data_IF_044116309548
#
_entry.id   IF_044116309548
#
_cell.length_a   1.000
_cell.length_b   1.000
_cell.length_c   1.000
_cell.angle_alpha   90.00
_cell.angle_beta   90.00
_cell.angle_gamma   90.00
#
_symmetry.space_group_name_H-M   'P 1'
#
loop_
_entity.id
_entity.type
_entity.pdbx_description
1 polymer ?
#
# COMPACT_ATOMS: atom_id res chain seq x y z
N UNK A 1 -0.75 -25.79 -18.66
CA UNK A 1 -0.70 -24.46 -18.46
C UNK A 1 -1.53 -23.62 -18.16
N UNK A 2 -1.40 -22.09 -17.49
CA UNK A 2 -2.81 -21.65 -16.77
C UNK A 2 -3.23 -20.88 -17.50
N UNK A 3 -4.70 -20.29 -17.25
CA UNK A 3 -4.91 -19.27 -18.48
C UNK A 3 -4.73 -18.18 -18.81
N UNK A 4 -3.62 -17.38 -17.84
CA UNK A 4 -3.18 -16.56 -17.90
C UNK A 4 -1.50 -16.73 -18.60
N UNK A 5 -0.89 -17.95 -19.11
CA UNK A 5 0.28 -18.55 -19.20
C UNK A 5 -0.67 -18.67 -21.03
N UNK A 6 -1.79 -18.98 -21.14
CA UNK A 6 -1.82 -19.04 -22.67
C UNK A 6 -2.13 -17.89 -23.54
N UNK A 7 -3.01 -16.86 -22.44
CA UNK A 7 -2.71 -15.62 -23.16
C UNK A 7 -1.19 -14.90 -23.39
N UNK A 8 -0.19 -14.78 -22.63
CA UNK A 8 0.77 -14.62 -22.61
C UNK A 8 1.42 -15.71 -23.65
N UNK A 9 1.50 -16.53 -23.91
CA UNK A 9 2.31 -17.35 -25.22
C UNK A 9 1.56 -16.68 -26.59
N UNK A 10 -0.16 -16.46 -26.59
CA UNK A 10 -0.61 -15.96 -27.75
C UNK A 10 -0.35 -14.33 -27.83
N UNK A 11 0.25 -13.84 -26.70
CA UNK A 11 0.58 -12.31 -26.93
C UNK A 11 2.24 -12.40 -28.01
N UNK A 12 2.93 -12.83 -26.99
CA UNK A 12 4.22 -13.80 -27.82
C UNK A 12 4.18 -13.49 -28.71
N UNK A 13 3.10 -14.40 -29.42
CA UNK A 13 2.81 -14.69 -30.52
C UNK A 13 2.85 -13.96 -31.76
N UNK A 14 2.07 -12.99 -31.19
CA UNK A 14 1.29 -11.65 -32.13
C UNK A 14 2.62 -10.45 -32.36
N UNK A 15 2.51 -10.51 -30.71
CA UNK A 15 3.52 -9.47 -30.76
C UNK A 15 4.98 -9.01 -30.75
N UNK A 16 5.55 -10.35 -30.45
CA UNK A 16 7.12 -10.63 -30.21
C UNK A 16 7.17 -10.99 -28.70
N UNK A 17 8.40 -10.71 -28.37
CA UNK A 17 8.78 -11.35 -27.39
C UNK A 17 8.17 -9.55 -26.38
N UNK A 18 8.41 -10.40 -24.95
CA UNK A 18 7.69 -9.42 -24.06
C UNK A 18 8.84 -9.39 -22.82
N UNK A 19 9.34 -8.20 -22.11
CA UNK A 19 10.43 -7.96 -20.92
C UNK A 19 9.64 -8.96 -19.88
N UNK A 20 10.85 -8.88 -19.21
CA UNK A 20 10.66 -9.48 -17.69
C UNK A 20 9.37 -9.29 -16.71
N UNK A 21 9.73 -7.66 -17.04
CA UNK A 21 8.92 -6.52 -16.11
C UNK A 21 7.39 -6.49 -16.79
N UNK A 22 7.52 -6.48 -17.99
CA UNK A 22 5.81 -6.95 -18.68
C UNK A 22 5.19 -8.46 -18.21
N UNK A 23 5.93 -9.69 -18.56
CA UNK A 23 5.78 -11.02 -17.52
C UNK A 23 4.95 -10.46 -15.97
N UNK A 24 6.10 -10.13 -15.26
CA UNK A 24 5.89 -9.77 -13.95
C UNK A 24 4.42 -8.95 -13.99
N UNK A 25 4.63 -8.03 -14.23
CA UNK A 25 3.49 -7.08 -14.30
C UNK A 25 2.14 -7.76 -14.26
N UNK A 26 2.06 -8.57 -15.59
CA UNK A 26 0.51 -9.09 -15.45
C UNK A 26 0.46 -10.33 -14.37
N UNK A 27 1.54 -11.60 -14.73
CA UNK A 27 1.60 -12.24 -13.35
C UNK A 27 1.09 -12.01 -11.90
N UNK A 28 1.47 -10.63 -12.00
CA UNK A 28 1.32 -10.14 -10.50
C UNK A 28 -0.32 -9.65 -10.49
N UNK A 29 -0.74 -8.97 -11.47
CA UNK A 29 -1.47 -7.78 -11.32
C UNK A 29 -2.46 -8.20 -12.51
N UNK A 30 -2.61 -9.11 -13.66
CA UNK A 30 -3.91 -9.39 -14.51
C UNK A 30 -5.04 -8.86 -13.96
N UNK A 31 -6.26 -8.42 -14.41
CA UNK A 31 -7.34 -8.22 -13.58
C UNK A 31 -8.31 -9.04 -13.91
N UNK A 32 -7.62 -10.54 -14.26
CA UNK A 32 -9.06 -11.27 -14.03
C UNK A 32 -7.53 -13.11 -13.40
N UNK A 33 -6.47 -12.79 -13.40
CA UNK A 33 -5.50 -13.85 -13.44
C UNK A 33 -4.40 -13.43 -12.45
N UNK A 34 -4.24 -12.41 -12.03
CA UNK A 34 -3.37 -11.92 -11.44
C UNK A 34 -3.13 -12.29 -10.07
N UNK A 35 -1.82 -12.42 -9.38
CA UNK A 35 -1.78 -13.20 -7.98
C UNK A 35 -2.59 -12.51 -6.77
N UNK A 36 -2.22 -10.77 -7.21
CA UNK A 36 -2.96 -10.03 -5.53
C UNK A 36 -4.61 -9.67 -6.37
N UNK A 37 -4.96 -9.75 -7.30
CA UNK A 37 -6.06 -9.86 -7.87
C UNK A 37 -6.96 -11.09 -7.36
N UNK A 38 -6.25 -12.05 -7.26
CA UNK A 38 -7.75 -13.79 -7.02
C UNK A 38 -7.07 -14.28 -5.95
N UNK A 39 -6.55 -13.79 -5.28
CA UNK A 39 -6.15 -14.36 -3.80
C UNK A 39 -5.65 -13.29 -3.04
N UNK A 40 -6.06 -13.88 -1.57
CA UNK A 40 -5.23 -13.46 -0.39
C UNK A 40 -4.22 -14.03 0.07
N UNK A 41 -3.15 -13.42 -0.16
CA UNK A 41 -1.98 -14.21 -0.13
C UNK A 41 -1.05 -13.70 1.36
N UNK A 42 -2.16 -12.77 2.25
CA UNK A 42 -1.26 -12.19 3.19
C UNK A 42 -2.12 -12.89 4.93
N UNK A 43 -1.06 -13.16 5.68
CA UNK A 43 -1.40 -13.54 7.43
C UNK A 43 -0.69 -14.87 7.52
N UNK A 44 -1.63 -15.56 8.61
CA UNK A 44 -1.00 -16.91 9.16
C UNK A 44 -1.75 -17.84 7.93
N UNK A 45 -2.92 -17.81 7.33
CA UNK A 45 -3.55 -18.50 6.59
C UNK A 45 -3.25 -17.92 4.95
N UNK A 46 -2.46 -17.04 5.03
CA UNK A 46 -2.15 -16.71 3.04
C UNK A 46 -0.57 -17.65 3.14
N UNK A 47 -0.22 -17.24 1.46
CA UNK A 47 1.00 -17.61 1.25
C UNK A 47 2.15 -17.09 2.17
N UNK A 48 2.25 -15.98 2.79
CA UNK A 48 3.10 -15.26 3.81
C UNK A 48 2.51 -14.53 4.93
N UNK A 49 3.19 -14.37 5.62
CA UNK A 49 2.80 -13.23 6.42
C UNK A 49 4.25 -11.61 6.27
N UNK A 50 3.73 -10.90 6.93
CA UNK A 50 4.74 -9.60 6.73
C UNK A 50 4.67 -9.06 8.37
N UNK A 51 5.56 -8.05 8.84
CA UNK A 51 6.32 -7.71 9.51
C UNK A 51 4.51 -6.75 10.61
N UNK A 52 3.98 -6.27 9.73
CA UNK A 52 3.01 -5.23 10.67
C UNK A 52 1.80 -6.75 10.68
N UNK A 53 1.85 -7.49 9.98
CA UNK A 53 0.92 -9.01 10.49
C UNK A 53 1.50 -9.77 11.68
N UNK A 54 2.79 -9.62 11.94
CA UNK A 54 3.81 -10.14 12.54
C UNK A 54 2.65 -9.85 14.46
N UNK A 55 3.08 -8.44 14.46
CA UNK A 55 3.05 -7.30 16.05
C UNK A 55 3.05 -6.23 15.41
N UNK A 56 2.15 -5.70 16.42
CA UNK A 56 1.56 -4.43 16.22
C UNK A 56 2.95 -3.37 16.53
N UNK A 57 3.80 -4.06 17.55
CA UNK A 57 5.39 -3.27 18.07
C UNK A 57 5.56 -2.73 16.74
N UNK A 58 5.69 -2.87 15.39
CA UNK A 58 6.18 -2.94 14.38
C UNK A 58 5.44 -1.65 13.47
N UNK A 59 4.48 -1.26 13.57
CA UNK A 59 4.26 -0.46 13.21
C UNK A 59 3.34 0.98 14.17
N UNK A 60 3.84 0.45 15.70
CA UNK A 60 4.22 1.70 16.40
C UNK A 60 5.33 2.42 16.25
N UNK A 61 5.99 1.46 16.23
CA UNK A 61 7.61 2.14 16.48
C UNK A 61 8.14 3.14 14.93
N UNK A 62 7.26 2.33 13.60
CA UNK A 62 7.58 3.54 12.36
C UNK A 62 6.58 4.37 13.02
N UNK A 63 5.74 4.47 13.49
CA UNK A 63 4.87 5.77 13.75
C UNK A 63 5.44 6.77 14.52
N UNK A 64 5.88 6.09 15.78
CA UNK A 64 6.66 7.18 16.51
C UNK A 64 7.63 7.82 15.74
N UNK A 65 8.57 7.12 14.98
CA UNK A 65 9.72 7.42 14.18
C UNK A 65 8.76 8.59 13.46
N UNK A 66 8.23 8.38 12.70
CA UNK A 66 7.51 9.50 11.63
C UNK A 66 7.00 10.30 12.04
N UNK A 67 6.15 10.68 13.45
CA UNK A 67 5.71 11.24 14.16
C UNK A 67 7.30 12.14 14.92
N UNK A 68 8.30 11.78 15.48
CA UNK A 68 9.29 12.57 15.73
C UNK A 68 10.43 13.25 14.58
N UNK A 69 10.24 12.63 13.16
CA UNK A 69 10.65 12.66 12.06
C UNK A 69 9.74 14.45 11.70
N UNK A 70 8.13 14.12 12.18
CA UNK A 70 7.58 15.52 11.09
C UNK A 70 7.75 16.63 12.33
N UNK A 71 7.86 16.52 13.85
CA UNK A 71 8.47 17.11 14.95
C UNK A 71 9.46 18.33 14.15
N UNK A 72 10.50 17.14 14.08
CA UNK A 72 11.85 17.53 13.78
C UNK A 72 12.17 18.71 12.37
N UNK A 73 11.23 18.51 11.41
CA UNK A 73 11.03 18.90 10.52
C UNK A 73 10.23 20.42 10.76
N UNK A 74 9.80 20.90 12.07
CA UNK A 74 8.97 21.89 12.18
C UNK A 74 7.09 21.94 12.07
N UNK A 75 7.09 20.22 12.22
CA UNK A 75 5.85 20.24 12.58
C UNK A 75 5.18 20.71 11.13
N UNK A 76 5.07 20.52 9.82
CA UNK A 76 4.56 20.88 8.76
C UNK A 76 3.29 20.68 8.86
N UNK A 77 2.37 21.86 7.88
CA UNK A 77 1.04 21.39 8.31
C UNK A 77 0.23 22.36 7.34
N UNK A 78 -0.13 21.29 5.74
CA UNK A 78 -0.48 20.35 5.84
C UNK A 78 0.58 19.39 5.50
N UNK A 79 0.41 18.24 5.90
CA UNK A 79 1.73 16.78 5.37
C UNK A 79 1.02 15.76 4.42
N UNK A 80 1.51 15.02 3.39
CA UNK A 80 1.59 13.64 3.55
C UNK A 80 1.77 12.83 4.09
N UNK A 81 1.39 11.81 4.68
CA UNK A 81 1.22 10.49 5.32
C UNK A 81 1.11 9.55 4.68
N UNK A 82 2.37 8.92 3.60
CA UNK A 82 1.85 8.15 2.61
C UNK A 82 2.22 6.78 2.65
N UNK A 83 1.58 5.46 2.15
CA UNK A 83 1.91 4.06 2.38
C UNK A 83 2.08 3.64 0.77
N UNK A 84 3.64 2.83 0.09
CA UNK A 84 2.72 2.20 -1.00
C UNK A 84 2.46 0.75 -0.89
N UNK A 85 1.70 0.40 -1.57
CA UNK A 85 1.13 -1.07 -0.75
C UNK A 85 1.23 -1.63 -0.05
N UNK A 86 -0.21 -0.71 0.88
CA UNK A 86 -0.07 -0.92 2.35
C UNK A 86 -0.99 -2.27 1.92
N UNK A 87 -1.28 -3.52 1.51
CA UNK A 87 -1.46 -5.01 2.01
C UNK A 87 -3.09 -4.37 2.29
N UNK A 88 -3.19 -5.11 3.46
CA UNK A 88 -4.62 -4.83 4.26
C UNK A 88 -5.15 -3.34 5.39
N UNK A 89 -3.67 -2.29 5.31
CA UNK A 89 -3.49 -1.21 5.53
C UNK A 89 -3.70 -1.55 7.06
N UNK A 90 -3.16 -2.60 7.85
CA UNK A 90 -2.41 -2.90 8.85
C UNK A 90 -1.44 -1.72 9.80
N UNK A 91 -0.41 -1.74 8.57
CA UNK A 91 0.73 -0.60 9.00
C UNK A 91 0.32 0.73 9.52
N UNK A 92 -0.56 1.65 8.36
CA UNK A 92 -0.95 2.62 8.66
C UNK A 92 -2.41 2.91 9.77
N UNK A 93 -2.57 1.80 10.03
CA UNK A 93 -3.86 1.43 11.37
C UNK A 93 -3.14 1.39 12.57
N UNK A 94 -2.00 1.05 12.87
CA UNK A 94 -0.86 1.04 13.75
C UNK A 94 -0.07 1.98 13.96
N UNK A 95 0.26 3.15 13.02
CA UNK A 95 1.26 4.03 12.83
C UNK A 95 -0.37 5.30 13.47
N UNK A 96 -1.21 5.29 12.75
CA UNK A 96 -2.46 5.87 13.56
C UNK A 96 -2.50 6.00 14.63
N UNK A 97 -2.68 4.92 14.85
CA UNK A 97 -3.16 4.19 16.60
C UNK A 97 -1.96 5.00 18.26
N UNK A 98 -0.74 4.57 17.42
CA UNK A 98 0.27 4.67 18.06
C UNK A 98 0.52 6.57 18.38
N UNK A 99 0.46 7.05 17.05
CA UNK A 99 0.61 8.65 17.03
C UNK A 99 -0.33 9.70 17.65
N UNK A 100 -1.64 9.10 17.98
CA UNK A 100 -2.42 9.75 18.63
C UNK A 100 -2.40 10.65 19.71
N UNK A 101 -1.45 10.34 20.40
CA UNK A 101 -0.74 11.38 21.53
C UNK A 101 -0.13 12.50 21.01
N UNK A 102 0.31 12.52 19.40
CA UNK A 102 1.65 13.62 19.12
C UNK A 102 0.37 14.59 18.51
N UNK A 103 0.57 15.84 19.68
CA UNK A 103 -0.12 17.33 19.45
C UNK A 103 0.13 17.91 17.74
N UNK A 104 -0.92 18.34 16.95
CA UNK A 104 -1.36 18.39 15.64
C UNK A 104 -0.54 17.56 14.30
N UNK A 105 -0.61 16.21 14.94
CA UNK A 105 0.01 15.28 13.66
C UNK A 105 -1.10 14.73 12.45
N UNK A 106 -2.38 14.65 13.87
CA UNK A 106 -3.52 13.86 12.97
C UNK A 106 -4.07 15.05 12.21
N UNK A 107 -4.04 16.40 12.60
CA UNK A 107 -4.80 17.08 12.53
C UNK A 107 -4.26 17.31 10.97
N UNK A 108 -2.65 17.53 10.78
CA UNK A 108 -2.07 18.21 9.64
C UNK A 108 -1.65 16.95 8.56
N UNK A 109 -1.94 15.90 8.93
CA UNK A 109 -1.82 14.28 8.16
C UNK A 109 -2.97 14.73 7.31
N UNK A 110 -2.42 14.58 5.46
CA UNK A 110 -3.39 13.56 4.68
C UNK A 110 -3.12 12.43 4.34
N UNK A 111 -3.37 10.97 4.55
CA UNK A 111 -3.24 10.23 4.32
C UNK A 111 -3.52 9.82 2.80
N UNK A 112 -2.05 9.15 1.86
CA UNK A 112 -2.24 8.79 1.06
C UNK A 112 -1.29 7.57 0.73
N UNK A 113 -2.70 6.60 0.23
CA UNK A 113 -2.39 4.78 -0.39
C UNK A 113 -2.25 4.74 -1.55
N UNK A 114 -0.86 4.16 -1.86
CA UNK A 114 -0.54 3.96 -3.53
C UNK A 114 -0.95 2.10 -3.52
N UNK A 115 -1.95 1.97 -4.68
CA UNK A 115 -2.29 0.93 -4.26
C UNK A 115 -3.35 0.54 -5.81
N UNK A 116 -2.57 -0.93 -6.40
CA UNK A 116 -2.92 -0.75 -7.76
C UNK A 116 -4.06 -1.97 -7.59
N UNK A 117 -4.29 -2.84 -6.39
CA UNK A 117 -5.23 -3.84 -6.45
C UNK A 117 -6.45 -3.11 -6.05
N UNK A 118 -7.91 -3.48 -6.41
CA UNK A 118 -9.21 -2.48 -6.22
C UNK A 118 -9.73 -3.67 -5.15
N UNK A 119 -9.52 -4.46 -5.00
CA UNK A 119 -9.92 -5.61 -3.58
C UNK A 119 -9.18 -5.21 -2.20
N UNK A 120 -8.01 -4.69 -2.38
CA UNK A 120 -7.11 -4.57 -1.39
C UNK A 120 -7.53 -3.02 -0.93
N UNK A 121 -8.08 -2.46 -2.12
CA UNK A 121 -8.63 -0.73 -1.68
C UNK A 121 -10.14 -0.74 -0.39
N UNK A 122 -10.52 -1.61 -0.77
CA UNK A 122 -12.07 -2.05 -0.39
C UNK A 122 -11.20 -2.69 0.78
N UNK A 123 -10.44 -3.55 1.05
CA UNK A 123 -10.29 -3.75 2.95
C UNK A 123 -9.71 -2.69 3.19
N UNK A 124 -8.19 -1.66 2.81
CA UNK A 124 -8.00 -0.77 3.19
C UNK A 124 -9.15 0.43 3.77
N UNK A 125 -10.29 0.46 2.77
CA UNK A 125 -11.36 1.17 3.17
C UNK A 125 -11.62 1.15 4.23
N UNK A 126 -11.96 0.02 4.69
CA UNK A 126 -12.63 -0.41 6.03
C UNK A 126 -11.82 -0.64 7.13
N UNK A 127 -10.81 -1.23 7.10
CA UNK A 127 -9.42 -0.89 8.19
C UNK A 127 -9.48 0.38 8.82
N UNK A 128 -9.42 1.21 7.84
CA UNK A 128 -8.67 2.84 8.07
C UNK A 128 -10.46 4.01 8.04
N UNK A 129 -11.22 3.58 7.89
CA UNK A 129 -13.19 3.84 7.77
C UNK A 129 -13.07 5.56 8.77
N UNK A 130 -11.90 5.24 9.59
CA UNK A 130 -12.22 6.91 10.40
C UNK A 130 -11.41 7.73 10.17
N UNK A 131 -10.38 7.14 9.58
CA UNK A 131 -9.39 8.57 8.83
C UNK A 131 -9.46 8.99 7.34
N UNK A 132 -10.01 8.70 6.57
CA UNK A 132 -9.84 9.15 5.36
C UNK A 132 -9.52 8.87 4.34
N UNK A 133 -8.93 7.86 4.21
CA UNK A 133 -7.72 7.86 3.23
C UNK A 133 -7.91 8.11 1.86
N UNK A 134 -6.91 9.20 0.83
CA UNK A 134 -7.07 8.49 -0.25
C UNK A 134 -6.18 7.68 -0.97
N UNK A 135 -6.68 6.93 -2.22
CA UNK A 135 -6.49 5.87 -2.83
C UNK A 135 -5.45 6.82 -4.18
N UNK A 136 -4.16 6.22 -4.63
CA UNK A 136 -3.55 7.01 -5.77
C UNK A 136 -3.16 5.47 -6.63
N UNK A 137 -2.97 5.38 -7.79
CA UNK A 137 -2.48 4.92 -8.88
C UNK A 137 -1.41 4.49 -8.56
N UNK A 138 -0.69 5.45 -8.62
CA UNK A 138 0.74 5.58 -8.27
C UNK A 138 1.70 6.56 -7.52
N UNK A 139 2.85 6.19 -7.43
CA UNK A 139 3.49 6.83 -6.86
C UNK A 139 3.80 8.35 -7.12
N UNK A 140 4.14 8.16 -8.35
CA UNK A 140 3.51 9.86 -9.05
C UNK A 140 2.99 10.84 -8.54
N UNK A 141 1.85 10.16 -7.71
CA UNK A 141 0.32 10.97 -8.33
C UNK A 141 0.42 11.68 -6.93
N UNK A 142 1.49 11.32 -6.11
CA UNK A 142 1.41 12.01 -4.87
C UNK A 142 1.57 13.21 -5.17
N UNK A 143 1.00 14.26 -3.80
CA UNK A 143 1.03 15.89 -4.18
C UNK A 143 1.97 16.54 -3.99
N UNK A 144 2.54 17.45 -4.77
CA UNK A 144 3.40 17.92 -3.86
C UNK A 144 3.43 19.03 -3.05
N UNK A 145 4.39 18.25 -1.83
CA UNK A 145 3.55 18.77 -0.30
C UNK A 145 4.61 17.89 0.51
N UNK A 146 5.45 18.67 1.79
CA UNK A 146 6.37 17.57 2.71
C UNK A 146 5.85 16.47 2.95
N UNK A 147 6.38 15.04 2.53
CA UNK A 147 5.92 13.77 2.59
C UNK A 147 6.64 12.77 3.19
N UNK A 148 5.93 12.13 4.15
CA UNK A 148 6.25 10.92 4.70
C UNK A 148 6.07 9.86 4.16
N UNK A 149 6.73 9.13 3.68
CA UNK A 149 6.76 7.66 3.35
C UNK A 149 7.21 6.30 4.31
#
# INVERSE_FOLDING_TARGET
>A
MTPLGRLLVDRIREGGPITVADYMAECLLHPLHGYYTTRDPFGAAGDFITAPEISQMFGEMIGLMLAQAWLDQGAAAPFTLAELGPGRGTLMADVLRATKGVPGFHASARIALVEASPRLREVQALTLAPHRPVWLDRAEDLPDRPTFV
#
